data_IF_347086580581
#
_entry.id   IF_347086580581
#
_cell.length_a   1.000
_cell.length_b   1.000
_cell.length_c   1.000
_cell.angle_alpha   90.00
_cell.angle_beta   90.00
_cell.angle_gamma   90.00
#
_symmetry.space_group_name_H-M   'P 1'
#
loop_
_entity.id
_entity.type
_entity.pdbx_description
1 polymer ?
#
# COMPACT_ATOMS: atom_id res chain seq x y z
N UNK A 1 36.60 -0.34 -25.28
CA UNK A 1 36.05 -0.90 -24.44
C UNK A 1 34.86 -2.13 -24.66
N UNK A 2 33.82 -1.72 -25.63
CA UNK A 2 32.91 -2.27 -26.09
C UNK A 2 32.86 -2.85 -27.53
N UNK A 3 34.39 -4.05 -27.46
CA UNK A 3 34.33 -4.39 -28.55
C UNK A 3 33.99 -5.93 -28.08
N UNK A 4 33.41 -7.06 -29.09
CA UNK A 4 32.54 -8.67 -28.36
C UNK A 4 34.48 -9.30 -27.85
N UNK A 5 34.97 -9.35 -28.90
CA UNK A 5 36.52 -9.45 -28.39
C UNK A 5 37.04 -9.14 -26.82
N UNK A 6 36.55 -8.72 -26.38
CA UNK A 6 36.91 -7.60 -24.94
C UNK A 6 36.16 -7.96 -23.64
N UNK A 7 34.72 -8.62 -24.49
CA UNK A 7 34.12 -9.14 -23.07
C UNK A 7 34.75 -9.97 -22.24
N UNK A 8 35.20 -10.98 -21.69
CA UNK A 8 35.43 -11.71 -20.80
C UNK A 8 36.22 -10.37 -20.20
N UNK A 9 37.60 -10.04 -20.52
CA UNK A 9 38.32 -8.90 -19.95
C UNK A 9 37.32 -7.86 -19.03
N UNK A 10 36.02 -7.94 -19.85
CA UNK A 10 35.06 -6.74 -18.97
C UNK A 10 34.52 -7.37 -17.94
N UNK A 11 34.06 -8.84 -18.01
CA UNK A 11 33.95 -9.48 -17.02
C UNK A 11 35.04 -9.87 -15.97
N UNK A 12 36.21 -10.16 -16.01
CA UNK A 12 37.65 -10.14 -15.39
C UNK A 12 37.58 -9.00 -14.92
N UNK A 13 37.21 -7.39 -14.97
CA UNK A 13 37.64 -6.46 -14.54
C UNK A 13 36.43 -5.78 -13.56
N UNK A 14 35.09 -6.02 -14.09
CA UNK A 14 33.67 -5.58 -12.59
C UNK A 14 34.45 -7.01 -11.75
N UNK A 15 34.91 -8.51 -12.02
CA UNK A 15 35.46 -9.61 -10.81
C UNK A 15 36.02 -8.92 -9.82
N UNK A 16 37.29 -8.25 -10.73
CA UNK A 16 38.19 -7.93 -9.72
C UNK A 16 37.65 -6.29 -8.93
N UNK A 17 37.24 -5.66 -9.06
CA UNK A 17 36.71 -4.21 -8.82
C UNK A 17 35.55 -4.18 -7.57
N UNK A 18 35.01 -5.29 -7.73
CA UNK A 18 33.90 -5.02 -6.91
C UNK A 18 34.37 -6.21 -5.89
N UNK A 19 35.57 -6.99 -6.20
CA UNK A 19 35.96 -7.79 -4.88
C UNK A 19 37.14 -6.84 -3.82
N UNK A 20 36.89 -6.62 -2.84
CA UNK A 20 37.54 -6.19 -1.88
C UNK A 20 39.01 -6.33 -1.63
N UNK A 21 39.87 -5.68 -1.42
CA UNK A 21 41.15 -6.40 -1.10
C UNK A 21 41.42 -6.48 0.22
N UNK A 22 41.79 -7.53 0.26
CA UNK A 22 42.19 -8.22 2.11
C UNK A 22 40.52 -8.21 2.98
N UNK A 23 39.53 -8.72 2.40
CA UNK A 23 38.38 -8.89 2.49
C UNK A 23 37.76 -9.75 2.00
N UNK A 24 36.83 -10.63 2.46
CA UNK A 24 36.56 -12.38 1.74
C UNK A 24 34.85 -11.56 0.80
N UNK A 25 34.33 -9.72 1.39
CA UNK A 25 33.07 -8.99 0.70
C UNK A 25 33.46 -8.36 -0.19
N UNK A 26 32.09 -8.72 -0.90
CA UNK A 26 31.95 -8.72 -2.26
C UNK A 26 30.98 -7.33 -2.25
N UNK A 27 31.69 -6.15 -2.99
CA UNK A 27 30.87 -4.70 -3.14
C UNK A 27 29.48 -4.95 -3.49
N UNK A 28 28.70 -5.34 -3.11
CA UNK A 28 27.17 -5.52 -3.98
C UNK A 28 26.57 -4.33 -4.22
N UNK A 29 26.87 -3.17 -3.59
CA UNK A 29 26.27 -1.19 -4.58
C UNK A 29 27.05 -0.97 -5.39
N UNK A 30 28.59 -1.20 -5.56
CA UNK A 30 29.38 -0.99 -6.74
C UNK A 30 29.21 -2.02 -7.67
N UNK A 31 28.83 -2.98 -7.49
CA UNK A 31 28.45 -3.78 -8.54
C UNK A 31 27.47 -3.95 -9.32
N UNK A 32 26.63 -3.66 -8.92
CA UNK A 32 24.88 -3.15 -9.37
C UNK A 32 25.30 -2.15 -9.97
N UNK A 33 25.53 -0.87 -9.24
CA UNK A 33 25.60 0.28 -10.00
C UNK A 33 26.97 0.38 -11.30
N UNK A 34 27.55 -0.44 -11.40
CA UNK A 34 28.75 -1.02 -12.74
C UNK A 34 27.77 -1.25 -13.97
N UNK A 35 26.35 -2.36 -13.48
CA UNK A 35 25.82 -2.59 -14.68
C UNK A 35 25.21 -1.51 -15.31
N UNK A 36 24.14 -0.59 -14.11
CA UNK A 36 23.65 0.47 -15.40
C UNK A 36 24.71 1.52 -15.53
N UNK A 37 25.70 1.34 -14.93
CA UNK A 37 26.83 2.30 -15.67
C UNK A 37 27.12 1.73 -17.41
N UNK A 38 27.35 0.83 -17.23
CA UNK A 38 27.87 -0.14 -18.48
C UNK A 38 26.53 -0.27 -19.59
N UNK A 39 25.57 -0.21 -19.11
CA UNK A 39 24.36 0.06 -19.95
C UNK A 39 24.15 1.46 -20.27
N UNK A 40 24.42 2.53 -19.19
CA UNK A 40 24.22 3.95 -19.80
C UNK A 40 25.20 4.43 -20.94
N UNK A 41 26.32 3.47 -20.62
CA UNK A 41 27.55 4.22 -21.65
C UNK A 41 27.17 3.69 -22.85
N UNK A 42 27.06 2.06 -23.11
CA UNK A 42 26.92 1.98 -24.41
C UNK A 42 25.46 2.68 -24.91
N UNK A 43 24.32 2.56 -24.31
CA UNK A 43 23.18 3.05 -24.86
C UNK A 43 24.02 4.66 -25.46
N UNK A 44 24.69 5.49 -24.70
CA UNK A 44 24.73 6.97 -24.93
C UNK A 44 25.93 6.96 -26.19
N UNK A 45 26.86 5.97 -26.50
CA UNK A 45 27.71 5.82 -27.22
C UNK A 45 27.37 4.94 -28.65
N UNK A 46 25.81 4.17 -28.24
CA UNK A 46 24.96 3.98 -29.66
C UNK A 46 24.66 4.95 -30.23
N UNK A 47 24.19 5.83 -29.28
CA UNK A 47 23.28 7.23 -30.00
C UNK A 47 24.45 7.82 -30.63
N UNK A 48 25.41 8.47 -29.67
CA UNK A 48 26.53 9.05 -31.00
C UNK A 48 27.05 8.59 -32.38
N UNK A 49 27.18 7.46 -32.35
CA UNK A 49 27.76 6.56 -33.45
C UNK A 49 26.82 6.92 -34.42
N UNK A 50 25.24 6.99 -33.75
CA UNK A 50 24.34 6.60 -34.88
C UNK A 50 23.85 8.03 -35.16
N UNK A 51 24.35 9.25 -34.56
CA UNK A 51 24.43 10.56 -35.31
C UNK A 51 25.90 11.11 -36.16
N UNK A 52 26.54 10.19 -35.91
CA UNK A 52 27.95 10.30 -36.60
C UNK A 52 27.71 9.44 -38.14
N UNK A 53 26.78 8.82 -38.55
CA UNK A 53 26.57 7.94 -39.26
C UNK A 53 27.67 6.59 -39.39
N UNK A 54 27.94 6.60 -38.21
CA UNK A 54 28.51 5.19 -38.01
C UNK A 54 27.98 3.53 -38.35
N UNK A 55 27.46 3.12 -38.86
CA UNK A 55 26.51 2.59 -38.74
C UNK A 55 26.96 1.15 -38.57
N UNK A 56 28.13 0.80 -39.01
CA UNK A 56 28.68 -0.72 -38.63
C UNK A 56 29.71 -0.83 -37.25
N UNK A 57 29.75 0.52 -36.64
CA UNK A 57 30.17 0.61 -35.24
C UNK A 57 29.41 0.06 -34.46
N UNK A 58 28.33 1.14 -34.52
CA UNK A 58 26.50 1.24 -33.74
C UNK A 58 25.84 -0.52 -33.90
N UNK A 59 26.10 -1.02 -35.08
CA UNK A 59 25.81 -2.52 -35.46
C UNK A 59 26.69 -3.50 -34.20
N UNK A 60 27.94 -3.44 -34.27
CA UNK A 60 28.88 -4.20 -33.58
C UNK A 60 28.09 -3.71 -31.77
N UNK A 61 28.19 -2.51 -31.82
CA UNK A 61 27.64 -2.40 -29.93
C UNK A 61 26.57 -3.23 -29.62
N UNK A 62 25.13 -3.03 -30.52
CA UNK A 62 24.50 -3.23 -30.42
C UNK A 62 24.37 -5.29 -29.88
N UNK A 63 25.28 -5.67 -30.64
CA UNK A 63 25.28 -7.37 -30.65
C UNK A 63 26.33 -7.54 -29.12
N UNK A 64 26.69 -6.64 -28.95
CA UNK A 64 27.82 -6.28 -27.15
C UNK A 64 26.52 -6.45 -26.26
N UNK A 65 26.00 -5.34 -26.49
CA UNK A 65 24.30 -4.89 -25.93
C UNK A 65 23.82 -6.62 -25.41
N UNK A 66 23.38 -7.24 -26.41
CA UNK A 66 22.48 -8.47 -26.49
C UNK A 66 23.48 -9.80 -26.13
N UNK A 67 24.80 -9.62 -26.30
CA UNK A 67 25.90 -10.66 -25.16
C UNK A 67 25.55 -9.94 -24.04
N UNK A 68 25.46 -8.86 -23.85
CA UNK A 68 25.74 -8.02 -21.88
C UNK A 68 24.33 -8.61 -21.60
N UNK A 69 23.37 -8.35 -22.60
CA UNK A 69 21.69 -8.96 -21.68
C UNK A 69 21.45 -10.01 -21.40
N UNK A 70 21.99 -10.96 -21.96
CA UNK A 70 22.21 -13.22 -21.90
C UNK A 70 23.18 -13.17 -20.83
N UNK A 71 24.35 -12.73 -20.56
CA UNK A 71 25.07 -12.94 -19.19
C UNK A 71 24.92 -12.20 -18.08
N UNK A 72 24.21 -10.80 -17.92
CA UNK A 72 24.20 -10.24 -16.98
C UNK A 72 23.97 -11.11 -15.15
N UNK A 73 22.43 -11.66 -15.57
CA UNK A 73 22.43 -12.79 -14.49
C UNK A 73 23.33 -13.39 -14.31
N UNK A 74 24.08 -14.14 -14.61
CA UNK A 74 25.09 -14.85 -14.30
C UNK A 74 26.13 -14.17 -13.27
N UNK A 75 26.59 -13.01 -14.32
CA UNK A 75 27.40 -12.12 -13.53
C UNK A 75 27.07 -10.95 -12.15
N UNK A 76 25.68 -10.32 -12.13
CA UNK A 76 25.50 -9.89 -11.48
C UNK A 76 24.36 -10.43 -10.80
N UNK A 77 23.79 -11.61 -10.50
CA UNK A 77 22.53 -12.23 -9.51
C UNK A 77 22.85 -11.90 -8.50
N UNK A 78 24.10 -12.22 -7.45
CA UNK A 78 24.38 -12.33 -6.47
C UNK A 78 24.27 -11.24 -5.66
N UNK A 79 24.45 -9.92 -6.11
CA UNK A 79 24.51 -8.60 -5.84
C UNK A 79 23.24 -8.21 -5.81
N UNK A 80 22.00 -8.10 -6.65
CA UNK A 80 20.63 -7.88 -6.75
C UNK A 80 20.39 -8.61 -5.22
N UNK A 81 20.76 -9.91 -5.69
CA UNK A 81 19.97 -10.51 -4.41
C UNK A 81 20.26 -10.36 -2.73
N UNK A 82 21.40 -9.72 -2.80
CA UNK A 82 22.30 -9.22 -1.55
C UNK A 82 21.64 -8.06 -1.14
N UNK A 83 21.38 -7.37 -2.08
CA UNK A 83 20.95 -5.62 -2.71
C UNK A 83 19.40 -6.09 -1.63
N UNK A 84 18.62 -7.09 -2.52
CA UNK A 84 17.17 -7.15 -2.18
C UNK A 84 16.76 -7.69 -0.79
N UNK A 85 17.98 -8.50 0.00
CA UNK A 85 17.69 -8.75 1.18
C UNK A 85 18.07 -7.78 2.16
N UNK A 86 19.20 -6.93 2.03
CA UNK A 86 20.02 -6.20 3.00
C UNK A 86 18.46 -5.23 2.83
N UNK A 87 18.16 -4.92 1.72
CA UNK A 87 16.78 -3.86 1.99
C UNK A 87 15.79 -4.27 2.54
N UNK A 88 15.57 -5.69 2.72
CA UNK A 88 13.95 -6.26 3.37
C UNK A 88 14.59 -6.17 5.05
N UNK A 89 15.85 -6.65 5.06
CA UNK A 89 16.31 -7.05 6.57
C UNK A 89 15.89 -5.42 6.87
N UNK A 90 16.69 -4.46 6.42
CA UNK A 90 16.64 -3.07 6.76
C UNK A 90 15.30 -2.52 7.05
N UNK A 91 14.69 -2.40 6.00
CA UNK A 91 13.09 -2.10 6.30
C UNK A 91 11.95 -2.80 7.11
N UNK A 92 12.46 -3.94 7.60
CA UNK A 92 11.83 -4.46 8.83
C UNK A 92 12.32 -4.28 10.30
N UNK A 93 13.18 -3.40 10.33
CA UNK A 93 13.83 -3.27 11.60
C UNK A 93 12.77 -2.40 12.02
N UNK A 94 12.46 -2.63 13.67
CA UNK A 94 11.55 -1.69 14.06
C UNK A 94 11.87 0.43 13.83
N UNK A 95 12.88 0.39 14.21
CA UNK A 95 13.67 2.18 13.83
C UNK A 95 13.87 2.06 12.47
N UNK A 96 13.23 1.22 11.53
CA UNK A 96 13.31 2.21 10.18
C UNK A 96 11.79 2.22 9.78
N UNK A 97 10.99 1.98 10.62
CA UNK A 97 9.71 2.72 10.56
C UNK A 97 9.65 4.29 10.86
N UNK A 98 8.88 4.86 9.89
CA UNK A 98 9.11 6.06 9.86
C UNK A 98 8.36 6.51 10.89
N UNK A 99 8.93 7.61 11.31
CA UNK A 99 8.55 8.33 12.76
C UNK A 99 7.31 9.16 11.95
N UNK A 100 6.34 9.56 13.37
CA UNK A 100 5.35 10.57 13.03
C UNK A 100 5.46 12.07 12.51
N UNK A 101 6.64 12.16 12.48
CA UNK A 101 7.98 13.59 12.05
C UNK A 101 8.73 13.21 10.70
N UNK A 102 8.22 12.01 10.20
CA UNK A 102 9.39 11.33 8.51
C UNK A 102 7.90 11.51 7.33
N UNK A 103 6.90 11.79 7.91
CA UNK A 103 5.66 11.40 7.20
C UNK A 103 5.57 13.13 7.08
N UNK A 104 5.45 13.59 6.02
CA UNK A 104 5.17 14.57 5.37
C UNK A 104 4.16 15.19 6.25
N UNK A 105 4.13 16.09 7.18
CA UNK A 105 2.74 16.50 7.73
C UNK A 105 1.93 17.64 6.78
N UNK A 106 2.12 17.35 5.22
CA UNK A 106 0.87 17.73 4.29
C UNK A 106 -0.72 18.06 4.63
N UNK A 107 -0.69 18.66 5.72
CA UNK A 107 -2.46 19.01 6.32
C UNK A 107 -2.85 19.72 5.48
N UNK A 108 -2.83 20.06 4.65
CA UNK A 108 -3.48 20.33 3.45
C UNK A 108 -4.30 19.11 2.63
N UNK A 109 -5.39 19.04 3.39
CA UNK A 109 -6.56 17.97 2.86
C UNK A 109 -6.61 18.86 1.38
N UNK A 110 -7.39 17.54 0.40
CA UNK A 110 -7.85 17.86 -0.52
C UNK A 110 -9.05 16.33 -0.84
N UNK A 111 -9.71 16.86 -2.35
CA UNK A 111 -11.00 15.43 -2.25
C UNK A 111 -10.11 14.45 -2.71
N UNK A 112 -8.85 14.12 -3.24
CA UNK A 112 -8.08 12.67 -3.36
C UNK A 112 -7.72 12.02 -1.64
N UNK A 113 -7.49 13.24 -1.22
CA UNK A 113 -7.13 12.23 0.56
C UNK A 113 -8.21 12.22 0.73
N UNK A 114 -8.76 12.92 0.97
CA UNK A 114 -10.37 12.22 1.56
C UNK A 114 -10.85 11.18 1.56
N UNK A 115 -10.99 10.99 -0.12
CA UNK A 115 -11.59 9.89 -0.61
C UNK A 115 -11.01 8.54 -0.68
N UNK A 116 -9.34 8.81 -0.07
CA UNK A 116 -8.75 7.77 -0.28
C UNK A 116 -8.65 7.50 1.33
N UNK A 117 -8.82 8.57 2.11
CA UNK A 117 -9.01 7.79 3.90
C UNK A 117 -10.68 7.18 4.04
N UNK A 118 -11.37 7.42 3.03
CA UNK A 118 -12.72 6.81 3.23
C UNK A 118 -12.28 5.90 2.50
N UNK A 119 -11.77 5.19 1.47
CA UNK A 119 -11.94 4.12 1.04
C UNK A 119 -10.69 3.08 2.06
N UNK A 120 -10.09 3.42 2.49
CA UNK A 120 -9.21 2.64 3.62
C UNK A 120 -10.41 2.55 4.58
N UNK A 121 -10.74 3.86 5.32
CA UNK A 121 -11.91 3.15 6.49
C UNK A 121 -13.09 2.17 6.43
N UNK A 122 -13.67 2.01 4.87
CA UNK A 122 -14.61 1.45 4.33
C UNK A 122 -14.43 0.32 4.26
N UNK A 123 -12.84 -0.17 4.03
CA UNK A 123 -12.29 -1.31 3.21
C UNK A 123 -11.69 -2.01 4.95
N UNK A 124 -11.56 -1.20 5.86
CA UNK A 124 -11.27 -1.71 7.02
C UNK A 124 -12.23 -2.27 7.52
N UNK A 125 -13.65 -1.36 8.08
CA UNK A 125 -14.35 -1.42 8.48
C UNK A 125 -15.59 -2.97 7.47
N UNK A 126 -15.07 -2.92 6.61
CA UNK A 126 -15.63 -3.84 6.08
C UNK A 126 -14.86 -5.33 6.12
N UNK A 127 -13.83 -5.53 6.58
CA UNK A 127 -13.20 -6.58 6.15
C UNK A 127 -13.19 -6.68 7.80
N UNK A 128 -12.94 -5.86 8.78
CA UNK A 128 -13.32 -6.10 10.53
C UNK A 128 -14.61 -6.99 10.85
N UNK A 129 -15.55 -6.20 10.13
CA UNK A 129 -17.06 -6.95 10.56
C UNK A 129 -17.55 -8.38 10.07
N UNK A 130 -16.60 -9.05 8.87
CA UNK A 130 -17.01 -9.53 8.01
C UNK A 130 -18.18 -9.52 6.94
N UNK A 131 -18.52 -8.22 6.72
CA UNK A 131 -19.94 -7.74 5.86
C UNK A 131 -19.93 -8.00 5.02
N UNK A 132 -21.32 -7.27 4.25
CA UNK A 132 -20.85 -7.30 3.10
C UNK A 132 -20.79 -5.34 2.50
N UNK A 133 -19.62 -5.42 1.90
CA UNK A 133 -18.80 -3.87 1.41
C UNK A 133 -20.25 -2.47 1.69
N UNK A 134 -21.59 -2.93 1.27
CA UNK A 134 -22.78 -1.71 1.25
C UNK A 134 -23.35 -1.42 2.81
N UNK A 135 -22.59 -2.48 3.47
CA UNK A 135 -22.96 -2.13 5.03
C UNK A 135 -22.44 -1.20 5.97
N UNK A 136 -21.45 -1.20 6.10
CA UNK A 136 -20.41 -0.42 6.58
C UNK A 136 -20.29 1.01 6.08
N UNK A 137 -20.36 1.06 4.74
CA UNK A 137 -20.48 2.39 4.35
C UNK A 137 -21.87 3.30 4.57
N UNK A 138 -22.70 2.71 4.65
CA UNK A 138 -24.51 3.03 4.95
C UNK A 138 -23.98 3.45 6.02
N UNK A 139 -23.64 3.57 7.06
CA UNK A 139 -23.37 4.54 8.48
C UNK A 139 -23.64 5.89 8.23
N UNK A 140 -24.29 6.03 9.46
CA UNK A 140 -24.74 8.01 8.94
C UNK A 140 -23.88 8.65 10.28
N UNK A 141 -23.51 9.60 9.60
CA UNK A 141 -22.83 10.87 10.86
C UNK A 141 -23.62 10.75 12.17
N UNK A 142 -25.04 10.61 12.50
CA UNK A 142 -25.20 10.36 13.53
C UNK A 142 -25.67 9.01 14.29
N UNK A 143 -25.37 7.87 13.38
CA UNK A 143 -25.13 6.84 14.00
C UNK A 143 -23.48 6.82 14.53
N UNK A 144 -23.02 7.26 13.70
CA UNK A 144 -21.69 7.42 14.29
C UNK A 144 -21.61 8.19 15.29
N UNK A 145 -22.15 9.39 15.95
CA UNK A 145 -21.97 10.47 17.09
C UNK A 145 -22.23 9.83 18.17
N UNK A 146 -23.55 8.90 17.56
CA UNK A 146 -24.32 7.96 18.82
C UNK A 146 -23.29 7.11 19.51
N UNK A 147 -22.33 6.44 18.69
CA UNK A 147 -21.78 5.37 19.22
C UNK A 147 -20.51 5.95 19.57
N UNK A 148 -19.59 7.12 18.97
CA UNK A 148 -18.36 8.03 19.76
C UNK A 148 -18.53 7.99 21.35
N UNK A 149 -20.21 8.28 21.39
CA UNK A 149 -20.80 8.77 23.06
C UNK A 149 -21.26 7.68 23.21
N UNK A 150 -20.20 6.38 23.64
CA UNK A 150 -20.63 5.17 24.09
C UNK A 150 -22.37 4.69 24.34
N UNK A 151 -22.87 5.20 23.56
CA UNK A 151 -24.57 5.61 23.71
C UNK A 151 -24.77 4.24 24.08
N UNK A 152 -24.57 3.57 23.42
CA UNK A 152 -25.47 2.22 23.46
C UNK A 152 -24.71 0.73 24.85
N UNK A 153 -23.17 1.47 25.19
CA UNK A 153 -22.89 0.34 26.01
C UNK A 153 -23.15 1.10 27.39
N UNK A 154 -23.58 -0.29 28.03
CA UNK A 154 -23.88 0.21 29.46
C UNK A 154 -22.62 0.01 30.35
N UNK A 155 -21.80 0.69 31.43
CA UNK A 155 -20.68 0.67 31.65
C UNK A 155 -20.82 -0.33 32.97
N UNK A 156 -21.88 -0.55 33.94
CA UNK A 156 -22.54 -1.67 34.69
C UNK A 156 -22.02 -3.38 34.28
N UNK A 157 -22.68 -3.33 32.56
CA UNK A 157 -22.54 -4.55 32.04
C UNK A 157 -21.58 -5.29 31.47
N UNK A 158 -20.76 -4.13 31.41
CA UNK A 158 -19.03 -4.33 31.13
C UNK A 158 -18.29 -4.64 31.86
N UNK A 159 -18.65 -3.91 33.00
CA UNK A 159 -17.91 -4.72 34.30
C UNK A 159 -18.05 -5.91 34.48
N UNK A 160 -19.11 -6.64 34.33
CA UNK A 160 -19.19 -7.62 34.66
C UNK A 160 -19.30 -8.47 33.40
N UNK A 161 -18.36 -8.50 32.74
CA UNK A 161 -17.80 -9.46 31.58
C UNK A 161 -16.28 -10.10 32.46
N UNK A 162 -16.86 -11.47 32.34
CA UNK A 162 -15.48 -12.35 33.03
C UNK A 162 -14.24 -12.48 32.08
N UNK A 163 -14.64 -12.65 31.29
CA UNK A 163 -13.57 -12.66 29.96
C UNK A 163 -12.55 -11.64 29.59
N UNK A 164 -11.15 -11.60 30.34
CA UNK A 164 -10.63 -10.73 29.87
C UNK A 164 -10.54 -10.21 28.85
N UNK A 165 -10.34 -11.09 27.79
CA UNK A 165 -10.28 -10.38 26.02
C UNK A 165 -11.56 -9.64 25.61
N UNK A 166 -13.04 -10.32 26.16
CA UNK A 166 -14.27 -9.52 25.79
C UNK A 166 -14.38 -8.16 26.17
N UNK A 167 -13.87 -8.13 27.31
CA UNK A 167 -13.69 -6.70 27.94
C UNK A 167 -12.50 -5.61 27.31
N UNK A 168 -11.76 -6.19 27.21
CA UNK A 168 -10.39 -5.07 26.33
C UNK A 168 -11.10 -5.14 24.73
N UNK A 169 -11.81 -5.74 23.90
CA UNK A 169 -12.05 -5.69 23.03
C UNK A 169 -13.13 -4.53 23.05
N UNK A 170 -13.88 -4.47 23.70
CA UNK A 170 -15.20 -3.57 23.59
C UNK A 170 -14.32 -2.28 24.38
N UNK A 171 -13.31 -2.10 25.44
CA UNK A 171 -12.53 -0.63 25.57
C UNK A 171 -11.99 -0.31 23.97
N UNK A 172 -11.81 -1.03 22.92
CA UNK A 172 -10.87 -0.74 22.02
C UNK A 172 -11.82 -0.92 20.67
N UNK A 173 -12.86 -0.50 20.94
CA UNK A 173 -14.15 -0.48 19.73
C UNK A 173 -15.41 0.33 20.50
N UNK A 174 -15.53 1.35 19.39
CA UNK A 174 -17.15 1.71 18.71
C UNK A 174 -17.69 1.09 18.33
N UNK A 175 -19.05 0.96 19.02
CA UNK A 175 -20.34 -0.04 18.38
C UNK A 175 -21.16 0.85 18.07
N UNK A 176 -21.93 1.41 16.55
CA UNK A 176 -22.85 1.56 15.83
C UNK A 176 -24.10 0.31 15.44
N UNK A 177 -24.89 1.10 15.11
CA UNK A 177 -26.29 0.34 15.13
C UNK A 177 -27.13 0.71 13.38
N UNK A 178 -26.85 -0.29 12.56
CA UNK A 178 -27.62 0.66 11.14
C UNK A 178 -28.99 -0.33 11.09
N UNK A 179 -30.03 0.10 10.10
CA UNK A 179 -31.01 -0.31 10.04
C UNK A 179 -30.91 -1.39 8.53
N UNK A 180 -30.58 -2.40 8.40
CA UNK A 180 -30.68 -3.63 8.10
C UNK A 180 -31.36 -3.13 6.37
N UNK A 181 -31.59 -4.15 5.23
CA UNK A 181 -32.60 -3.47 4.02
C UNK A 181 -33.33 -4.64 4.13
N UNK A 182 -34.93 -3.98 4.40
CA UNK A 182 -36.21 -4.94 4.52
C UNK A 182 -37.10 -5.65 5.56
N UNK A 183 -35.74 -5.29 6.76
CA UNK A 183 -36.01 -6.28 7.63
C UNK A 183 -35.90 -4.69 8.65
N UNK A 184 -37.06 -4.24 9.75
CA UNK A 184 -36.60 -3.09 10.91
C UNK A 184 -35.53 -4.25 11.58
N UNK A 185 -34.52 -5.17 11.26
CA UNK A 185 -33.18 -5.48 12.61
C UNK A 185 -32.18 -4.49 11.79
N UNK A 186 -32.13 -4.10 13.57
CA UNK A 186 -30.54 -2.99 13.25
C UNK A 186 -29.38 -4.76 13.57
N UNK A 187 -28.72 -3.95 12.73
CA UNK A 187 -27.15 -4.77 12.53
C UNK A 187 -26.28 -4.27 13.26
N UNK A 188 -25.31 -4.37 14.22
CA UNK A 188 -24.15 -3.53 14.50
C UNK A 188 -22.78 -3.85 13.77
N UNK A 189 -22.28 -2.86 13.46
CA UNK A 189 -21.15 -2.18 13.18
C UNK A 189 -20.26 -2.21 14.32
N UNK A 190 -18.89 -3.14 14.31
CA UNK A 190 -17.82 -2.68 15.13
C UNK A 190 -16.72 -1.45 14.40
N UNK A 191 -16.33 -0.77 15.29
CA UNK A 191 -15.72 0.11 15.00
C UNK A 191 -14.41 -0.14 15.81
N UNK A 192 -13.15 -0.57 15.24
CA UNK A 192 -12.21 -0.61 15.74
C UNK A 192 -10.97 0.51 15.82
N UNK A 193 -10.16 0.37 17.11
CA UNK A 193 -9.14 1.50 17.37
C UNK A 193 -9.19 2.69 16.83
N UNK A 194 -8.22 1.43 15.60
CA UNK A 194 -7.35 2.10 14.58
C UNK A 194 -7.78 2.63 12.98
N UNK A 195 -9.71 2.75 13.36
CA UNK A 195 -10.24 3.48 12.37
C UNK A 195 -11.13 4.86 13.30
N UNK A 196 -10.79 4.71 14.42
CA UNK A 196 -11.50 6.05 14.97
C UNK A 196 -10.87 7.36 14.39
N UNK A 197 -10.12 7.38 14.53
CA UNK A 197 -9.44 8.38 13.89
C UNK A 197 -9.68 9.12 12.83
N UNK A 198 -9.69 7.86 11.76
CA UNK A 198 -9.90 8.22 10.59
C UNK A 198 -11.71 8.53 10.14
N UNK A 199 -12.49 7.78 10.97
CA UNK A 199 -14.11 8.33 11.04
C UNK A 199 -14.16 9.29 11.56
N UNK A 200 -13.31 10.23 12.74
CA UNK A 200 -13.85 11.02 13.25
C UNK A 200 -13.42 12.14 11.94
N UNK A 201 -11.93 11.95 11.70
CA UNK A 201 -11.55 13.19 10.92
C UNK A 201 -12.68 13.22 9.20
N UNK A 202 -13.33 12.45 8.89
CA UNK A 202 -14.25 12.40 7.56
C UNK A 202 -15.50 12.82 8.06
N UNK A 203 -15.69 12.71 9.57
CA UNK A 203 -17.30 13.58 10.18
C UNK A 203 -16.87 14.96 10.47
N UNK A 204 -15.61 15.36 10.13
CA UNK A 204 -15.29 17.33 10.41
C UNK A 204 -16.61 17.58 9.59
N UNK A 205 -16.53 18.80 10.15
CA UNK A 205 -17.88 20.06 8.82
C UNK A 205 -16.69 20.28 7.67
N UNK A 206 -15.87 20.66 8.17
CA UNK A 206 -14.65 21.90 7.56
C UNK A 206 -13.63 20.49 6.30
N UNK A 207 -13.63 19.14 6.91
CA UNK A 207 -12.66 18.23 5.98
C UNK A 207 -13.97 17.42 5.08
N UNK A 208 -15.34 17.72 5.07
CA UNK A 208 -16.58 17.29 4.26
C UNK A 208 -16.41 18.31 3.49
N UNK A 209 -16.14 20.03 3.53
CA UNK A 209 -16.64 21.08 2.96
C UNK A 209 -15.28 20.85 1.84
N UNK A 210 -14.03 20.52 2.81
CA UNK A 210 -13.00 20.12 0.98
C UNK A 210 -13.16 19.02 0.13
N UNK A 211 -13.50 18.46 1.21
CA UNK A 211 -13.64 16.91 -0.13
C UNK A 211 -15.22 17.34 -0.95
N UNK A 212 -15.88 18.64 -1.33
CA UNK A 212 -16.84 18.67 -1.89
C UNK A 212 -17.91 17.73 -1.42
N UNK A 213 -18.19 17.56 -0.29
CA UNK A 213 -19.28 17.34 0.29
C UNK A 213 -20.22 17.68 0.73
N UNK A 214 -21.83 17.78 0.31
CA UNK A 214 -23.01 18.45 0.58
C UNK A 214 -23.39 18.48 1.92
N UNK A 215 -23.59 19.70 2.74
CA UNK A 215 -23.94 19.72 4.00
C UNK A 215 -25.13 18.83 4.65
N UNK A 216 -26.19 18.02 3.00
CA UNK A 216 -27.23 17.46 3.79
C UNK A 216 -26.82 16.10 3.53
N UNK A 217 -26.25 15.37 3.01
CA UNK A 217 -25.29 14.08 2.86
C UNK A 217 -25.27 13.77 3.87
N UNK A 218 -26.04 12.54 4.86
CA UNK A 218 -26.11 11.80 5.96
C UNK A 218 -24.65 10.51 6.07
N UNK A 219 -24.10 10.29 5.29
CA UNK A 219 -23.47 9.40 5.71
C UNK A 219 -22.18 9.53 5.79
N UNK A 220 -21.72 9.19 6.98
CA UNK A 220 -20.37 8.80 7.36
C UNK A 220 -19.03 8.67 6.45
N UNK A 221 -19.15 8.16 5.78
CA UNK A 221 -18.52 7.65 4.08
C UNK A 221 -18.92 8.02 2.55
N UNK A 222 -19.24 9.62 2.30
CA UNK A 222 -19.55 9.66 1.14
C UNK A 222 -19.28 9.76 0.58
N UNK A 223 -19.78 9.81 -1.02
CA UNK A 223 -19.53 10.18 -1.92
C UNK A 223 -18.35 11.58 -2.55
N UNK A 224 -17.60 11.60 -2.94
CA UNK A 224 -17.54 13.40 -3.16
C UNK A 224 -18.01 13.70 -4.23
N UNK A 225 -17.87 15.12 -4.75
CA UNK A 225 -18.48 15.67 -6.47
C UNK A 225 -19.93 15.88 -5.76
N UNK A 226 -20.52 16.75 -4.80
CA UNK A 226 -21.86 16.99 -4.93
C UNK A 226 -22.63 16.23 -4.22
N UNK A 227 -22.73 14.70 -4.39
CA UNK A 227 -23.35 13.34 -4.04
C UNK A 227 -23.75 13.73 -2.86
N UNK A 228 -25.20 12.98 -2.78
CA UNK A 228 -25.85 12.35 -1.51
C UNK A 228 -25.69 10.97 -1.36
N UNK A 229 -24.61 10.45 -2.06
CA UNK A 229 -25.32 8.91 -1.06
C UNK A 229 -23.52 8.59 -0.87
N UNK A 230 -23.56 7.13 -1.05
CA UNK A 230 -22.19 6.12 -0.13
C UNK A 230 -21.86 5.44 -1.09
N UNK A 231 -20.37 5.23 -0.92
CA UNK A 231 -19.71 4.19 -2.31
C UNK A 231 -20.08 3.03 -1.58
N UNK A 232 -19.64 1.95 -2.93
CA UNK A 232 -20.28 0.44 -2.45
C UNK A 232 -18.65 0.42 -2.07
N UNK A 233 -19.06 -0.52 -0.97
CA UNK A 233 -17.48 -1.04 -0.14
C UNK A 233 -16.66 -2.62 -1.25
N UNK A 234 -17.58 -3.11 -2.01
CA UNK A 234 -16.84 -3.58 -2.92
C UNK A 234 -15.83 -2.77 -3.46
N UNK A 235 -16.60 -1.71 -4.30
CA UNK A 235 -14.90 -0.60 -4.70
C UNK A 235 -14.04 -0.31 -4.05
N UNK A 236 -14.87 0.32 -2.45
CA UNK A 236 -13.40 0.84 -1.69
C UNK A 236 -12.15 -0.53 -1.33
N UNK A 237 -13.14 -1.59 -0.92
CA UNK A 237 -12.33 -2.92 -1.29
C UNK A 237 -10.85 -2.96 -1.83
N UNK A 238 -11.92 -3.25 -3.29
CA UNK A 238 -11.09 -3.67 -4.72
C UNK A 238 -9.80 -2.25 -4.88
N UNK A 239 -10.28 -1.13 -4.70
CA UNK A 239 -9.53 -0.20 -4.63
C UNK A 239 -7.80 -0.24 -3.84
N UNK A 240 -8.18 -0.47 -2.66
CA UNK A 240 -7.39 -0.59 -1.76
C UNK A 240 -6.36 -1.97 -1.54
N UNK A 241 -7.03 -2.87 -2.27
CA UNK A 241 -6.26 -4.13 -2.28
C UNK A 241 -5.49 -4.14 -3.35
N UNK A 242 -6.09 -3.18 -4.52
CA UNK A 242 -4.86 -2.94 -6.16
C UNK A 242 -4.23 -1.80 -5.62
N UNK A 243 -4.12 -1.09 -4.89
CA UNK A 243 -2.72 -0.35 -4.44
C UNK A 243 -1.75 -0.88 -3.54
N UNK A 244 -2.24 -2.15 -3.07
CA UNK A 244 -1.69 -2.82 -1.95
C UNK A 244 -0.84 -3.86 -2.80
N UNK A 245 -1.38 -3.81 -4.11
CA UNK A 245 -0.68 -5.00 -5.00
C UNK A 245 -1.10 -6.64 -4.97
N UNK A 246 -2.34 -6.77 -4.39
CA UNK A 246 -3.02 -8.05 -3.87
C UNK A 246 -3.14 -8.12 -5.77
N UNK A 247 -2.57 -9.79 -5.19
CA UNK A 247 -2.82 -9.97 -6.90
C UNK A 247 -4.20 -10.82 -7.58
N UNK A 248 -4.79 -11.52 -6.41
CA UNK A 248 -6.40 -11.85 -6.78
C UNK A 248 -7.16 -10.49 -5.66
N UNK A 249 -7.64 -9.78 -5.94
CA UNK A 249 -8.60 -8.77 -5.72
C UNK A 249 -9.97 -9.52 -5.23
N UNK A 250 -10.49 -10.22 -6.44
CA UNK A 250 -11.47 -11.45 -6.66
C UNK A 250 -12.27 -12.06 -5.72
N UNK A 251 -11.09 -12.28 -4.78
CA UNK A 251 -11.19 -13.60 -3.72
C UNK A 251 -11.20 -12.49 -2.31
N UNK A 252 -11.23 -11.12 -2.74
CA UNK A 252 -11.03 -10.48 -1.32
C UNK A 252 -12.60 -9.63 -1.55
N UNK A 253 -13.79 -10.28 -1.53
CA UNK A 253 -14.83 -9.64 -1.57
C UNK A 253 -15.43 -10.28 -0.17
N UNK A 254 -16.68 -9.40 -0.27
CA UNK A 254 -16.99 -9.61 1.75
C UNK A 254 -17.39 -11.08 1.72
N UNK A 255 -17.85 -11.99 0.18
CA UNK A 255 -18.52 -13.29 0.52
C UNK A 255 -17.39 -14.60 0.86
N UNK A 256 -15.96 -14.38 0.10
CA UNK A 256 -14.91 -15.25 0.55
C UNK A 256 -14.79 -14.84 2.18
N UNK A 257 -14.39 -13.62 2.41
CA UNK A 257 -13.95 -13.22 3.46
C UNK A 257 -14.84 -13.63 5.00
N UNK A 258 -16.47 -13.39 4.73
CA UNK A 258 -16.92 -14.01 5.51
C UNK A 258 -17.25 -15.43 5.50
N UNK A 259 -16.50 -16.32 4.76
CA UNK A 259 -16.68 -17.74 5.14
C UNK A 259 -15.15 -17.79 5.82
N UNK A 260 -14.32 -17.67 5.47
CA UNK A 260 -13.08 -17.30 6.27
C UNK A 260 -12.77 -17.26 7.71
N UNK A 261 -13.76 -15.75 8.13
CA UNK A 261 -14.23 -15.74 9.23
C UNK A 261 -15.23 -16.52 10.45
N UNK A 262 -16.10 -17.38 9.50
CA UNK A 262 -16.55 -18.63 9.86
C UNK A 262 -16.45 -19.95 9.71
N UNK A 263 -15.26 -19.71 9.75
CA UNK A 263 -14.43 -21.14 10.07
C UNK A 263 -12.82 -21.50 10.53
N UNK A 264 -12.65 -20.15 10.88
CA UNK A 264 -12.09 -19.60 11.76
C UNK A 264 -12.11 -19.85 13.13
#
# INVERSE_FOLDING_TARGET
>A
MFKRKNFNELEETIREITTSDGSEGLKYGLKNELKFLIKKASFLLKADLLVNEEDKAAKELEKIETEFEMRKHDLFADSEYQMLKNRQTKIRKPQEQPLEEDVPNNKEWDACKFSLLRDLAACRLTLFNGRRGGEPCRLTLQEWMDAAEDKWLNPDEIDRIKDPIERELIKKTKIAFQTGKGSNRLVSVLIPQDCIDAVTVLSKPDIRTIGGIPTSNKYLLPFTQQSLDHPSGYYCVNRIANMAGIQDTMKMTATPSKHTFCTA
#
